data_IF_078862167317
#
_entry.id   IF_078862167317
#
_cell.length_a   1.000
_cell.length_b   1.000
_cell.length_c   1.000
_cell.angle_alpha   90.00
_cell.angle_beta   90.00
_cell.angle_gamma   90.00
#
_symmetry.space_group_name_H-M   'P 1'
#
loop_
_entity.id
_entity.type
_entity.pdbx_description
1 polymer ?
#
# COMPACT_ATOMS: atom_id res chain seq x y z
N UNK A 1 4.49 -8.02 -27.48
CA UNK A 1 3.59 -7.21 -28.29
C UNK A 1 3.52 -5.79 -27.69
N UNK A 2 3.83 -4.61 -28.06
CA UNK A 2 4.09 -3.38 -27.54
C UNK A 2 1.94 -2.80 -27.51
N UNK A 3 1.44 -2.60 -26.76
CA UNK A 3 0.01 -2.51 -26.13
C UNK A 3 0.08 -1.21 -26.44
N UNK A 4 0.85 -0.21 -26.88
CA UNK A 4 0.54 0.87 -27.41
C UNK A 4 0.97 1.31 -28.84
N UNK A 5 0.51 1.52 -29.52
CA UNK A 5 0.81 1.30 -31.03
C UNK A 5 1.34 3.16 -31.37
N UNK A 6 2.13 3.20 -31.86
CA UNK A 6 2.78 4.97 -32.21
C UNK A 6 1.83 6.29 -32.50
N UNK A 7 0.70 5.57 -33.27
CA UNK A 7 -0.89 5.81 -33.29
C UNK A 7 -1.70 6.35 -32.44
N UNK A 8 -1.52 5.51 -31.14
CA UNK A 8 -2.68 5.34 -29.77
C UNK A 8 -1.35 6.41 -29.12
N UNK A 9 -0.17 6.42 -29.26
CA UNK A 9 0.73 7.51 -28.74
C UNK A 9 0.33 8.80 -29.23
N UNK A 10 0.45 9.15 -30.35
CA UNK A 10 0.29 10.11 -30.81
C UNK A 10 -1.19 11.07 -30.42
N UNK A 11 -2.06 10.19 -30.36
CA UNK A 11 -3.45 10.36 -29.79
C UNK A 11 -3.28 10.95 -28.66
N UNK A 12 -2.96 10.54 -27.74
CA UNK A 12 -2.82 11.12 -26.31
C UNK A 12 -2.17 12.05 -26.27
N UNK A 13 -0.91 12.35 -27.23
CA UNK A 13 -0.32 13.56 -27.25
C UNK A 13 -0.87 14.59 -27.61
N UNK A 14 -1.87 14.32 -28.55
CA UNK A 14 -2.80 15.47 -28.84
C UNK A 14 -3.84 15.40 -28.04
N UNK A 15 -4.26 14.53 -27.04
CA UNK A 15 -4.88 15.23 -26.35
C UNK A 15 -5.17 15.60 -25.40
N UNK A 16 -3.58 15.97 -24.50
CA UNK A 16 -2.85 16.39 -23.63
C UNK A 16 -2.50 18.11 -24.15
N UNK A 17 -1.69 18.41 -25.57
CA UNK A 17 -1.44 19.65 -26.21
C UNK A 17 -3.09 20.23 -26.50
N UNK A 18 -4.39 19.83 -26.34
CA UNK A 18 -5.55 20.31 -26.59
C UNK A 18 -5.92 20.73 -25.14
N UNK A 19 -5.66 20.36 -24.19
CA UNK A 19 -6.01 20.44 -22.61
C UNK A 19 -7.52 19.43 -22.52
N UNK A 20 -7.24 18.68 -23.19
CA UNK A 20 -9.04 17.73 -23.51
C UNK A 20 -9.09 16.97 -22.03
N UNK A 21 -8.82 17.65 -21.31
CA UNK A 21 -9.02 16.64 -19.21
C UNK A 21 -9.75 15.73 -19.55
N UNK A 22 -11.43 15.72 -19.96
CA UNK A 22 -12.53 14.78 -19.79
C UNK A 22 -12.18 13.94 -20.84
N UNK A 23 -11.41 14.24 -22.22
CA UNK A 23 -11.42 12.54 -22.86
C UNK A 23 -9.95 11.96 -22.06
N UNK A 24 -8.99 12.65 -22.13
CA UNK A 24 -7.74 11.91 -21.15
C UNK A 24 -7.81 11.21 -19.95
N UNK A 25 -9.07 11.81 -19.10
CA UNK A 25 -9.79 10.86 -17.90
C UNK A 25 -10.48 9.57 -18.65
N UNK A 26 -11.49 9.84 -19.50
CA UNK A 26 -11.81 8.00 -20.22
C UNK A 26 -10.86 7.36 -21.20
N UNK A 27 -9.76 7.79 -21.39
CA UNK A 27 -9.01 7.15 -21.77
C UNK A 27 -8.12 6.31 -20.93
N UNK A 28 -7.87 7.25 -19.56
CA UNK A 28 -7.19 6.41 -18.64
C UNK A 28 -7.78 4.91 -17.77
N UNK A 29 -9.31 6.21 -17.86
CA UNK A 29 -9.97 5.24 -16.54
C UNK A 29 -9.94 3.91 -16.73
N UNK A 30 -10.03 2.65 -17.79
CA UNK A 30 -10.27 1.26 -18.00
C UNK A 30 -8.95 0.73 -17.81
N UNK A 31 -7.63 1.24 -18.08
CA UNK A 31 -6.15 1.31 -17.93
C UNK A 31 -5.98 0.55 -16.55
N UNK A 32 -5.00 -0.20 -16.73
CA UNK A 32 -4.18 -0.78 -15.63
C UNK A 32 -3.19 -0.12 -15.20
N UNK A 33 -3.39 -0.09 -13.49
CA UNK A 33 -2.23 1.21 -13.03
C UNK A 33 -0.66 0.94 -14.31
N UNK A 34 -0.03 -0.63 -14.29
CA UNK A 34 0.94 -0.97 -14.52
C UNK A 34 0.94 -0.59 -16.65
N UNK A 35 -0.02 -0.41 -17.00
CA UNK A 35 -0.41 0.38 -18.12
C UNK A 35 -0.17 1.35 -18.44
N UNK A 36 -0.76 2.28 -17.44
CA UNK A 36 -0.01 3.43 -17.68
C UNK A 36 1.19 4.24 -16.73
N UNK A 37 1.59 3.30 -16.45
CA UNK A 37 3.62 3.32 -16.38
C UNK A 37 4.28 2.75 -17.29
N UNK A 38 3.56 1.86 -18.46
CA UNK A 38 4.15 2.04 -19.80
C UNK A 38 3.77 2.99 -20.61
N UNK A 39 2.62 3.66 -20.98
CA UNK A 39 2.29 4.90 -21.35
C UNK A 39 3.63 5.81 -21.00
N UNK A 40 3.67 6.28 -19.63
CA UNK A 40 4.34 7.34 -19.10
C UNK A 40 6.09 7.32 -19.81
N UNK A 41 6.23 6.53 -20.26
CA UNK A 41 7.75 5.73 -20.87
C UNK A 41 7.80 6.15 -22.14
N UNK A 42 6.71 6.56 -22.65
CA UNK A 42 6.43 6.63 -24.27
C UNK A 42 6.04 8.39 -24.28
N UNK A 43 6.18 8.78 -23.20
CA UNK A 43 5.55 10.43 -22.90
C UNK A 43 7.05 11.06 -22.31
N UNK A 44 6.71 12.72 -22.50
CA UNK A 44 7.86 13.51 -22.53
C UNK A 44 7.20 13.68 -20.59
N UNK A 45 8.65 14.21 -19.91
CA UNK A 45 7.62 14.09 -18.51
C UNK A 45 6.84 15.06 -17.87
N UNK A 46 6.28 16.72 -18.85
CA UNK A 46 5.53 17.02 -18.80
C UNK A 46 3.91 17.04 -19.17
N UNK A 47 3.91 16.12 -20.22
CA UNK A 47 3.14 14.85 -20.56
C UNK A 47 2.47 14.23 -19.89
N UNK A 48 3.92 13.53 -19.48
CA UNK A 48 3.73 12.54 -18.05
C UNK A 48 2.68 12.91 -16.72
N UNK A 49 3.12 14.31 -16.25
CA UNK A 49 3.08 15.07 -14.85
C UNK A 49 1.32 15.54 -15.60
N UNK A 50 1.01 15.82 -16.80
CA UNK A 50 -0.55 15.91 -16.75
C UNK A 50 -1.54 14.79 -16.87
N UNK A 51 -0.79 13.66 -17.38
CA UNK A 51 -1.61 12.53 -17.18
C UNK A 51 -1.88 12.08 -15.85
N UNK A 52 -0.85 12.37 -15.09
CA UNK A 52 -0.62 12.18 -13.51
C UNK A 52 -1.60 12.69 -12.73
N UNK A 53 -1.74 13.98 -12.71
CA UNK A 53 -2.39 14.81 -12.15
C UNK A 53 -4.19 14.75 -12.23
N UNK A 54 -4.30 13.84 -13.88
CA UNK A 54 -5.83 13.58 -14.09
C UNK A 54 -6.08 12.51 -13.03
N UNK A 55 -5.49 11.46 -12.98
CA UNK A 55 -5.82 10.17 -11.72
C UNK A 55 -6.44 10.26 -10.78
N UNK A 56 -7.18 9.86 -10.32
CA UNK A 56 -7.47 9.57 -8.91
C UNK A 56 -6.62 9.10 -7.73
N UNK A 57 -6.34 9.56 -6.62
CA UNK A 57 -5.62 9.08 -5.72
C UNK A 57 -5.32 7.78 -5.57
N UNK A 58 -5.67 6.99 -5.62
CA UNK A 58 -5.99 6.04 -5.39
C UNK A 58 -5.12 5.30 -6.46
N UNK A 59 -5.53 5.73 -7.94
CA UNK A 59 -5.07 4.87 -9.03
C UNK A 59 -3.55 5.83 -9.25
N UNK A 60 -3.45 6.95 -9.02
CA UNK A 60 -2.37 7.49 -9.09
C UNK A 60 -0.98 6.80 -8.50
N UNK A 61 -1.35 6.39 -6.88
CA UNK A 61 -0.41 5.95 -6.39
C UNK A 61 0.15 4.26 -6.48
N UNK A 62 -0.48 3.94 -6.95
CA UNK A 62 -0.92 2.18 -7.76
C UNK A 62 -0.02 2.55 -8.88
N UNK A 63 -0.06 3.56 -9.81
CA UNK A 63 0.99 3.76 -11.18
C UNK A 63 2.04 4.18 -10.92
N UNK A 64 2.43 4.77 -9.33
CA UNK A 64 3.38 5.36 -9.06
C UNK A 64 4.68 4.43 -8.54
N UNK A 65 3.94 3.36 -7.96
CA UNK A 65 4.76 1.99 -7.80
C UNK A 65 4.90 1.25 -8.69
N UNK A 66 4.55 0.88 -9.96
CA UNK A 66 4.29 0.40 -11.22
C UNK A 66 5.73 1.35 -11.50
N UNK A 67 6.12 1.96 -11.66
CA UNK A 67 7.65 3.36 -12.26
C UNK A 67 9.07 2.58 -11.99
N UNK A 68 9.67 2.36 -12.45
CA UNK A 68 10.67 2.14 -12.08
C UNK A 68 10.93 2.92 -10.86
N UNK A 69 12.27 2.24 -10.63
CA UNK A 69 13.11 4.03 -9.46
C UNK A 69 13.54 5.21 -10.29
N UNK A 70 14.25 4.96 -11.36
CA UNK A 70 14.44 6.07 -12.32
C UNK A 70 13.43 6.87 -12.91
N UNK A 71 12.29 6.67 -13.11
CA UNK A 71 11.28 7.44 -13.41
C UNK A 71 10.63 7.75 -12.58
N UNK A 72 10.26 6.98 -12.00
CA UNK A 72 9.76 7.39 -10.39
C UNK A 72 10.46 8.92 -9.32
N UNK A 73 11.56 8.36 -9.57
CA UNK A 73 12.17 9.71 -8.89
C UNK A 73 12.52 11.13 -9.28
N UNK A 74 12.51 10.80 -10.98
CA UNK A 74 12.20 12.14 -11.88
C UNK A 74 10.89 12.90 -11.66
N UNK A 75 10.08 11.91 -11.83
CA UNK A 75 8.52 12.52 -11.44
C UNK A 75 8.57 12.95 -10.20
N UNK A 76 8.77 12.89 -8.83
CA UNK A 76 8.58 12.57 -7.53
C UNK A 76 9.30 14.23 -6.97
N UNK A 77 11.10 14.14 -8.05
CA UNK A 77 11.77 16.03 -7.88
C UNK A 77 10.85 17.16 -8.35
N UNK A 78 9.83 16.41 -9.14
CA UNK A 78 9.15 18.03 -9.88
C UNK A 78 7.87 18.40 -8.90
N UNK A 79 7.45 17.90 -8.28
CA UNK A 79 6.01 17.76 -7.50
C UNK A 79 6.71 18.57 -6.14
N UNK A 80 5.46 19.47 -5.72
CA UNK A 80 5.85 19.59 -4.51
C UNK A 80 5.02 19.14 -3.34
N UNK A 81 6.06 18.68 -1.83
CA UNK A 81 6.02 17.70 -0.83
C UNK A 81 4.28 17.77 -0.46
N UNK A 82 3.34 18.75 -0.41
CA UNK A 82 2.12 18.66 -0.53
C UNK A 82 1.43 17.87 -1.22
N UNK A 83 1.98 17.70 -2.29
CA UNK A 83 1.13 17.22 -3.70
C UNK A 83 1.51 15.64 -3.67
N UNK A 84 2.86 15.13 -2.90
CA UNK A 84 3.29 14.26 -2.70
C UNK A 84 2.52 13.63 -1.39
N UNK A 85 1.96 14.12 -0.98
CA UNK A 85 1.58 13.51 0.64
C UNK A 85 -0.14 13.03 0.05
N UNK A 86 -0.67 14.13 -0.69
CA UNK A 86 -2.01 14.33 -0.90
C UNK A 86 -2.42 13.11 -2.17
N UNK A 87 -1.52 13.30 -2.87
CA UNK A 87 -2.20 12.33 -4.03
C UNK A 87 -1.54 10.93 -4.86
N UNK A 88 -0.56 10.37 -3.79
CA UNK A 88 0.24 9.35 -3.05
C UNK A 88 0.27 8.55 -1.97
N UNK A 89 0.66 9.38 -0.67
CA UNK A 89 1.06 8.77 0.43
C UNK A 89 -0.35 8.36 1.24
N UNK A 90 -0.94 9.34 0.94
CA UNK A 90 -2.82 9.52 1.72
C UNK A 90 -2.95 8.27 1.35
N UNK A 91 -2.86 7.63 -0.10
CA UNK A 91 -3.36 6.43 -1.01
C UNK A 91 -2.64 4.92 -1.13
N UNK A 92 -1.47 5.18 0.02
CA UNK A 92 -0.72 4.01 0.18
C UNK A 92 -0.75 2.95 1.37
N UNK A 93 -0.65 1.87 1.19
CA UNK A 93 -0.51 0.92 2.91
C UNK A 93 1.20 1.72 2.72
N UNK A 94 1.21 1.23 4.25
CA UNK A 94 2.58 1.89 5.39
C UNK A 94 3.83 1.72 4.71
N UNK A 95 3.70 0.31 4.25
CA UNK A 95 5.40 -0.02 3.44
C UNK A 95 5.67 0.15 2.46
N UNK A 96 4.43 0.57 1.25
CA UNK A 96 5.27 1.08 0.06
C UNK A 96 4.87 2.87 0.40
N UNK A 97 4.40 3.60 1.57
CA UNK A 97 4.34 4.87 1.83
C UNK A 97 5.95 4.90 2.39
N UNK A 98 6.69 4.01 3.33
CA UNK A 98 7.84 4.15 3.92
C UNK A 98 8.64 3.73 3.02
N UNK A 99 9.19 2.93 1.79
CA UNK A 99 9.81 2.92 0.93
C UNK A 99 9.82 4.08 -0.33
N UNK A 100 8.99 4.77 -0.59
CA UNK A 100 8.71 5.59 -1.63
C UNK A 100 9.25 7.08 -0.43
N UNK A 101 9.03 7.16 0.78
CA UNK A 101 9.65 8.36 1.48
C UNK A 101 10.97 8.32 1.27
N UNK A 102 11.44 6.74 2.09
CA UNK A 102 13.47 6.52 1.96
C UNK A 102 14.22 6.83 0.47
N UNK A 103 13.19 7.08 -0.41
CA UNK A 103 13.67 7.48 -1.65
C UNK A 103 14.27 8.69 -1.52
N UNK A 104 13.55 9.83 -0.68
CA UNK A 104 13.55 11.41 -0.64
C UNK A 104 14.95 11.79 0.03
N UNK A 105 15.39 13.08 0.30
CA UNK A 105 16.16 13.73 1.25
C UNK A 105 15.59 13.56 2.46
N UNK A 106 16.26 14.25 3.60
CA UNK A 106 15.53 14.43 4.87
C UNK A 106 14.75 15.19 4.96
N UNK A 107 15.12 16.31 4.30
CA UNK A 107 14.41 17.57 4.13
C UNK A 107 12.42 17.20 3.44
N UNK A 108 13.09 16.57 2.41
CA UNK A 108 11.54 16.49 1.83
C UNK A 108 10.80 15.44 2.64
N UNK A 109 11.47 14.65 3.36
CA UNK A 109 10.48 13.66 3.95
C UNK A 109 9.75 14.04 5.44
N UNK A 110 10.65 14.80 6.27
CA UNK A 110 10.27 15.89 6.56
C UNK A 110 8.83 16.38 6.41
N UNK A 111 9.06 17.35 5.16
CA UNK A 111 8.10 18.34 4.67
C UNK A 111 6.64 17.11 4.18
N UNK A 112 6.72 15.87 3.85
CA UNK A 112 5.91 15.02 3.34
C UNK A 112 4.91 15.15 4.38
N UNK A 113 6.02 13.97 5.44
CA UNK A 113 5.56 13.61 6.62
C UNK A 113 4.12 14.62 7.29
N UNK A 114 4.75 15.91 7.01
CA UNK A 114 3.80 17.24 7.74
C UNK A 114 2.55 17.78 6.98
N UNK A 115 2.54 17.07 5.54
CA UNK A 115 1.46 17.09 4.61
C UNK A 115 0.53 15.99 4.91
N UNK A 116 0.86 15.03 5.38
CA UNK A 116 -0.16 13.83 5.77
C UNK A 116 -1.47 13.50 6.26
N UNK A 117 -2.99 14.40 5.68
CA UNK A 117 -3.80 14.55 6.60
C UNK A 117 -4.42 13.34 7.19
N UNK A 118 -4.19 11.96 7.38
CA UNK A 118 -4.25 11.05 8.62
C UNK A 118 -2.79 10.85 9.56
N UNK A 119 -3.70 11.64 11.02
CA UNK A 119 -2.16 11.21 11.82
C UNK A 119 -1.84 9.97 12.54
N UNK A 120 -2.65 8.75 12.44
CA UNK A 120 -2.60 7.56 12.47
C UNK A 120 -1.55 6.97 11.76
N UNK A 121 -1.64 7.27 10.11
CA UNK A 121 -1.05 6.87 9.25
C UNK A 121 0.41 7.21 9.30
N UNK A 122 0.11 8.93 9.76
CA UNK A 122 1.69 9.29 9.75
C UNK A 122 2.30 8.99 10.82
N UNK A 123 2.03 8.67 11.80
CA UNK A 123 2.80 7.66 12.78
C UNK A 123 3.07 6.65 12.41
N UNK A 124 1.74 5.75 12.21
CA UNK A 124 2.97 4.66 11.49
C UNK A 124 4.27 4.65 10.65
N UNK A 125 3.85 5.33 9.57
CA UNK A 125 4.80 5.27 8.67
C UNK A 125 6.23 5.98 9.64
N UNK A 126 6.08 7.20 10.14
CA UNK A 126 7.34 7.43 11.32
C UNK A 126 7.72 6.37 12.23
N UNK A 127 6.94 5.57 12.38
CA UNK A 127 7.59 4.42 13.51
C UNK A 127 8.03 3.12 12.82
N UNK A 128 7.51 3.35 11.26
CA UNK A 128 8.26 2.18 10.43
C UNK A 128 9.65 2.65 9.69
N UNK A 129 10.01 3.93 9.57
CA UNK A 129 10.59 4.45 8.99
C UNK A 129 12.34 4.47 10.33
N UNK A 130 12.12 3.94 11.21
CA UNK A 130 12.86 3.82 12.22
C UNK A 130 14.01 2.08 12.37
N UNK A 131 13.56 1.11 11.50
CA UNK A 131 13.63 0.08 10.93
C UNK A 131 14.53 0.03 9.61
N UNK A 132 15.79 -0.72 10.06
CA UNK A 132 16.53 -1.19 8.98
C UNK A 132 15.55 -1.58 7.48
N UNK A 133 15.97 -1.05 6.54
CA UNK A 133 15.56 -1.76 5.29
C UNK A 133 15.91 -3.18 5.29
N UNK A 134 17.10 -3.72 5.51
CA UNK A 134 17.40 -5.10 5.27
C UNK A 134 16.50 -6.05 6.04
N UNK A 135 15.61 -5.72 7.34
CA UNK A 135 15.30 -6.48 8.21
C UNK A 135 13.48 -6.44 7.69
N UNK A 136 12.95 -7.46 8.74
CA UNK A 136 11.59 -7.79 8.88
C UNK A 136 10.92 -6.60 9.37
N UNK A 137 11.24 -5.54 9.73
CA UNK A 137 10.97 -4.43 10.71
C UNK A 137 10.97 -3.49 8.99
N UNK A 138 11.61 -3.65 8.38
CA UNK A 138 11.62 -2.70 7.29
C UNK A 138 10.98 -2.79 6.20
N UNK A 139 10.39 -4.51 6.28
CA UNK A 139 9.20 -4.99 4.82
C UNK A 139 7.49 -4.85 5.57
N UNK A 140 7.58 -4.69 7.02
CA UNK A 140 6.38 -4.63 7.32
C UNK A 140 5.42 -3.63 7.46
N UNK A 141 4.31 -4.00 6.74
CA UNK A 141 3.11 -2.94 6.77
C UNK A 141 2.24 -2.68 8.20
N UNK A 142 1.32 -2.28 8.19
CA UNK A 142 0.86 -1.49 9.61
C UNK A 142 -0.78 -2.31 8.91
N UNK A 143 -1.33 -2.79 8.30
CA UNK A 143 -2.68 -2.63 7.45
C UNK A 143 -3.08 -4.24 7.88
N UNK A 144 -3.59 -4.19 9.06
CA UNK A 144 -3.88 -5.82 9.61
C UNK A 144 -5.00 -5.49 10.50
N UNK A 145 -6.16 -6.39 10.59
CA UNK A 145 -6.55 -6.76 11.23
C UNK A 145 -6.58 -7.25 12.83
N UNK A 146 -6.74 -6.70 14.02
CA UNK A 146 -6.23 -7.74 15.10
C UNK A 146 -7.54 -7.79 16.21
N UNK A 147 -7.13 -8.77 16.79
CA UNK A 147 -8.80 -9.49 17.59
C UNK A 147 -8.23 -9.95 18.78
N UNK A 148 -8.87 -9.29 20.26
CA UNK A 148 -8.63 -10.39 21.28
C UNK A 148 -9.43 -11.91 21.58
N UNK A 149 -8.21 -12.71 21.64
CA UNK A 149 -8.67 -13.99 22.01
C UNK A 149 -9.96 -14.14 22.76
N UNK A 150 -9.95 -13.44 24.00
CA UNK A 150 -11.15 -13.91 24.81
C UNK A 150 -12.47 -13.18 23.80
N UNK A 151 -12.42 -12.58 22.93
CA UNK A 151 -13.64 -12.24 22.09
C UNK A 151 -14.69 -13.35 21.72
N UNK A 152 -15.91 -13.32 21.84
CA UNK A 152 -16.91 -13.57 20.78
C UNK A 152 -16.37 -13.38 19.18
N UNK A 153 -17.46 -14.74 18.73
CA UNK A 153 -17.14 -14.57 17.22
C UNK A 153 -17.99 -13.29 16.99
N UNK A 154 -18.96 -12.97 17.25
CA UNK A 154 -20.30 -11.66 17.06
C UNK A 154 -19.24 -9.81 17.30
N UNK A 155 -18.20 -10.55 18.10
CA UNK A 155 -17.65 -9.61 18.98
C UNK A 155 -15.96 -9.04 17.62
N UNK A 156 -15.79 -10.38 17.26
CA UNK A 156 -15.00 -10.23 16.10
C UNK A 156 -15.05 -9.82 14.83
N UNK A 157 -16.69 -10.23 14.37
CA UNK A 157 -16.94 -9.63 13.34
C UNK A 157 -17.12 -8.50 13.47
N UNK A 158 -17.97 -8.01 14.27
CA UNK A 158 -17.93 -6.25 14.42
C UNK A 158 -17.14 -5.69 14.23
N UNK A 159 -15.40 -5.82 15.34
CA UNK A 159 -14.40 -5.21 15.03
C UNK A 159 -14.00 -5.31 13.69
N UNK A 160 -13.61 -6.70 12.73
CA UNK A 160 -12.65 -6.67 11.76
C UNK A 160 -14.00 -5.85 10.76
N UNK A 161 -15.16 -5.65 11.05
CA UNK A 161 -15.83 -4.89 9.76
C UNK A 161 -15.26 -3.03 10.31
N UNK A 162 -15.02 -3.05 11.49
CA UNK A 162 -14.73 -1.54 11.22
C UNK A 162 -13.36 -1.26 10.79
N UNK A 163 -12.40 -2.21 11.30
CA UNK A 163 -11.25 -2.29 10.88
C UNK A 163 -10.32 -2.22 9.79
N UNK A 164 -11.46 -3.30 8.49
CA UNK A 164 -11.36 -3.79 7.33
C UNK A 164 -11.92 -2.74 6.53
N UNK A 165 -12.23 -1.83 6.70
CA UNK A 165 -13.33 -0.67 5.86
C UNK A 165 -11.99 0.20 5.24
N UNK A 166 -11.13 0.06 5.11
CA UNK A 166 -9.71 0.64 5.03
C UNK A 166 -8.95 -0.19 4.22
N UNK A 167 -8.84 -1.70 4.36
CA UNK A 167 -8.12 -2.31 3.67
C UNK A 167 -8.35 -3.18 2.22
N UNK A 168 -7.59 -3.16 1.66
CA UNK A 168 -8.02 -3.82 0.11
C UNK A 168 -7.96 -5.00 0.42
N UNK A 169 -7.32 -5.56 0.92
CA UNK A 169 -7.17 -7.16 0.75
C UNK A 169 -7.70 -7.68 2.81
N UNK A 170 -8.15 -8.69 3.04
CA UNK A 170 -7.77 -9.40 4.11
C UNK A 170 -8.07 -10.76 4.33
N UNK A 171 -7.06 -11.53 4.43
CA UNK A 171 -6.59 -12.71 4.49
C UNK A 171 -6.50 -13.61 5.69
N UNK A 172 -5.98 -13.26 6.61
CA UNK A 172 -6.07 -13.28 7.92
C UNK A 172 -6.52 -11.99 9.02
N UNK A 173 -6.85 -12.67 10.46
CA UNK A 173 -7.19 -12.05 11.50
C UNK A 173 -5.62 -12.18 12.94
N UNK A 174 -5.38 -11.22 12.96
CA UNK A 174 -4.26 -11.76 13.98
C UNK A 174 -4.69 -11.41 15.38
N UNK A 175 -4.83 -12.90 16.16
CA UNK A 175 -5.05 -12.88 17.60
C UNK A 175 -4.16 -11.99 18.66
N UNK A 176 -4.49 -11.74 19.51
CA UNK A 176 -3.53 -11.19 20.47
C UNK A 176 -4.02 -11.74 22.01
N UNK A 177 -3.36 -11.31 23.02
CA UNK A 177 -3.77 -11.28 24.53
C UNK A 177 -4.40 -10.18 24.67
N UNK A 178 -4.37 -10.06 26.14
CA UNK A 178 -4.76 -8.85 26.78
C UNK A 178 -3.55 -7.61 27.16
N UNK A 179 -2.34 -8.44 26.84
CA UNK A 179 -1.23 -7.43 26.64
C UNK A 179 -0.34 -7.19 24.91
N UNK A 180 -1.48 -7.20 24.30
CA UNK A 180 -1.03 -7.01 23.07
C UNK A 180 0.24 -8.47 22.12
N UNK A 181 0.30 -9.15 23.01
CA UNK A 181 1.07 -10.09 22.45
C UNK A 181 -0.03 -11.24 21.68
N UNK A 182 0.79 -11.86 20.25
CA UNK A 182 0.62 -12.12 19.18
C UNK A 182 0.14 -13.42 19.68
N UNK A 183 -1.01 -14.33 19.93
CA UNK A 183 -1.17 -16.01 20.26
C UNK A 183 -1.50 -16.67 19.52
N UNK A 184 -2.33 -16.00 17.99
CA UNK A 184 -2.42 -16.75 16.59
C UNK A 184 -2.74 -16.46 15.54
N UNK A 185 -3.42 -16.86 14.46
CA UNK A 185 -4.02 -16.33 13.35
C UNK A 185 -5.32 -17.28 13.23
N UNK A 186 -6.32 -16.12 12.55
CA UNK A 186 -7.59 -16.67 12.55
C UNK A 186 -8.26 -16.32 11.10
N UNK A 187 -7.92 -17.87 10.19
CA UNK A 187 -8.33 -17.91 8.81
C UNK A 187 -9.60 -17.30 8.36
N UNK A 188 -10.48 -16.10 7.89
CA UNK A 188 -11.37 -16.08 7.60
C UNK A 188 -12.54 -16.74 7.30
N UNK A 189 -11.99 -18.42 7.15
CA UNK A 189 -12.66 -19.60 6.53
C UNK A 189 -13.26 -20.05 7.96
N UNK A 190 -12.67 -19.73 9.02
CA UNK A 190 -13.24 -20.11 9.60
C UNK A 190 -14.42 -19.48 10.66
N UNK A 191 -14.85 -18.16 10.39
CA UNK A 191 -15.41 -17.63 10.62
C UNK A 191 -17.05 -17.69 10.07
N UNK A 192 -17.18 -18.61 9.02
CA UNK A 192 -18.21 -19.25 8.39
C UNK A 192 -18.57 -21.23 9.05
N UNK A 193 -17.53 -21.69 9.24
CA UNK A 193 -17.49 -22.91 9.40
C UNK A 193 -17.43 -23.08 10.96
N UNK A 194 -17.32 -22.00 12.19
CA UNK A 194 -17.42 -22.25 13.72
C UNK A 194 -19.03 -21.79 13.98
N UNK A 195 -19.20 -22.11 15.40
CA UNK A 195 -20.90 -21.85 15.85
C UNK A 195 -20.15 -20.50 16.39
N UNK A 196 -21.51 -19.60 16.31
CA UNK A 196 -21.42 -18.04 16.82
C UNK A 196 -20.61 -17.91 18.36
N UNK A 197 -21.51 -19.05 18.74
CA UNK A 197 -20.94 -19.14 20.70
C UNK A 197 -19.51 -19.08 21.00
N UNK A 198 -18.64 -19.85 20.02
CA UNK A 198 -17.27 -19.89 20.02
C UNK A 198 -16.58 -18.70 20.72
N UNK A 199 -15.32 -18.88 21.20
CA UNK A 199 -14.52 -17.65 21.72
C UNK A 199 -13.48 -17.42 20.53
N UNK A 200 -12.37 -16.71 20.53
CA UNK A 200 -11.60 -16.84 19.06
C UNK A 200 -11.16 -17.49 19.67
N UNK A 201 -9.76 -17.94 20.96
CA UNK A 201 -8.98 -18.50 21.19
C UNK A 201 -8.96 -19.99 21.69
N UNK A 202 -10.63 -20.87 20.96
CA UNK A 202 -10.80 -21.91 21.06
C UNK A 202 -10.66 -22.33 19.64
N UNK A 203 -10.72 -21.50 18.36
CA UNK A 203 -11.07 -21.65 16.35
C UNK A 203 -9.52 -21.07 16.04
N UNK A 204 -8.93 -20.02 16.76
CA UNK A 204 -7.96 -19.56 16.15
C UNK A 204 -7.11 -21.06 15.43
N UNK A 205 -5.68 -20.87 14.57
CA UNK A 205 -4.71 -21.55 14.46
C UNK A 205 -3.51 -20.88 15.55
N UNK A 206 -2.96 -21.70 16.64
CA UNK A 206 -2.08 -21.02 17.59
C UNK A 206 -0.89 -21.17 17.16
N UNK A 207 0.63 -20.71 18.01
CA UNK A 207 1.79 -20.43 17.80
C UNK A 207 2.14 -20.53 15.90
N UNK A 208 1.78 -18.96 15.31
CA UNK A 208 2.24 -18.99 14.14
C UNK A 208 3.32 -18.27 13.93
N UNK A 209 3.74 -18.82 12.57
CA UNK A 209 5.48 -18.87 12.32
C UNK A 209 5.57 -17.34 12.52
N UNK A 210 6.14 -16.40 13.34
CA UNK A 210 6.77 -15.25 13.72
C UNK A 210 8.08 -15.41 13.46
N UNK A 211 8.64 -13.94 13.04
CA UNK A 211 10.14 -13.45 13.43
C UNK A 211 10.19 -11.77 13.92
N UNK A 212 11.16 -11.98 14.34
CA UNK A 212 11.24 -10.47 15.05
C UNK A 212 11.81 -9.27 14.02
N UNK A 213 11.49 -8.03 14.60
CA UNK A 213 11.79 -6.93 13.64
C UNK A 213 13.17 -6.77 13.18
N UNK A 214 14.17 -7.24 14.10
CA UNK A 214 15.82 -7.30 13.58
C UNK A 214 16.12 -8.36 12.96
N UNK A 215 15.01 -9.22 12.51
CA UNK A 215 15.34 -10.56 11.44
C UNK A 215 16.11 -10.06 10.14
N UNK A 216 17.14 -10.30 9.54
CA UNK A 216 17.27 -10.02 8.44
C UNK A 216 16.58 -10.57 7.06
N UNK A 217 16.69 -9.57 6.41
CA UNK A 217 15.52 -10.54 5.31
C UNK A 217 15.81 -11.48 4.60
N UNK A 218 17.33 -11.70 4.80
CA UNK A 218 17.15 -13.44 3.97
C UNK A 218 17.02 -14.60 5.15
N UNK A 219 16.95 -14.13 5.76
CA UNK A 219 16.36 -15.41 6.92
C UNK A 219 15.16 -14.91 7.08
N UNK A 220 14.22 -14.09 6.74
CA UNK A 220 12.73 -14.12 6.09
C UNK A 220 12.31 -14.51 4.96
N UNK A 221 13.07 -14.48 3.83
CA UNK A 221 12.83 -15.37 2.75
C UNK A 221 12.88 -16.73 3.15
N UNK A 222 13.92 -16.96 3.92
CA UNK A 222 14.01 -18.36 4.43
C UNK A 222 13.02 -19.32 5.39
N UNK A 223 12.56 -18.41 5.77
CA UNK A 223 11.36 -18.93 6.49
C UNK A 223 10.18 -18.87 5.82
N UNK A 224 10.10 -17.99 5.32
CA UNK A 224 9.00 -17.93 4.22
C UNK A 224 8.84 -19.28 3.24
N UNK A 225 10.09 -19.43 2.72
CA UNK A 225 10.16 -21.11 1.79
C UNK A 225 10.20 -21.97 3.00
N UNK A 226 10.27 -22.07 3.95
CA UNK A 226 10.12 -23.46 4.68
C UNK A 226 8.97 -23.48 5.07
N UNK A 227 7.96 -22.53 5.01
CA UNK A 227 6.52 -22.86 6.11
C UNK A 227 5.53 -22.58 4.95
N UNK A 228 5.45 -22.11 3.74
CA UNK A 228 4.55 -21.67 2.83
C UNK A 228 4.01 -23.33 2.25
#
# INVERSE_FOLDING_TARGET
>A
MDKFTPEYIQNVQQIIKNDEKDKARELLKDLHPADIAELYQQLNLDEAEYIYMLLDGEKAADVLLELDEDDREKMLKQLPSEVIAKQFIDYMDSDDAVDLIREMDEDAQEEILSHIDDVEQAGDIVDLLKYDEDTAGGLMGTEMVVVNENWSMPECVKQMRIQAEELGQLYYVYVVDDDDRLKGVFPLKKMITNPSASKIKHVMRKDPVSVKTDTPINDVAMTFEKYD
#
